data_IF_710966903118
#
_entry.id   IF_710966903118
#
_cell.length_a   1.000
_cell.length_b   1.000
_cell.length_c   1.000
_cell.angle_alpha   90.00
_cell.angle_beta   90.00
_cell.angle_gamma   90.00
#
_symmetry.space_group_name_H-M   'P 1'
#
loop_
_entity.id
_entity.type
_entity.pdbx_description
1 polymer ?
#
# COMPACT_ATOMS: atom_id res chain seq x y z
N UNK A 1 -25.55 -46.29 59.60
CA UNK A 1 -25.16 -44.65 58.63
C UNK A 1 -23.07 -45.57 58.25
N UNK A 2 -23.05 -45.64 56.72
CA UNK A 2 -21.62 -45.73 56.06
C UNK A 2 -21.61 -45.61 54.52
N UNK A 3 -22.02 -44.67 53.26
CA UNK A 3 -21.98 -44.23 52.16
C UNK A 3 -21.36 -45.22 51.34
N UNK A 4 -22.09 -45.39 50.42
CA UNK A 4 -22.08 -46.32 49.31
C UNK A 4 -21.21 -45.59 48.21
N UNK A 5 -19.58 -45.33 47.79
CA UNK A 5 -19.56 -44.47 46.54
C UNK A 5 -19.57 -45.05 45.57
N UNK A 6 -20.50 -44.29 44.71
CA UNK A 6 -20.77 -44.59 43.12
C UNK A 6 -19.29 -43.56 42.72
N UNK A 7 -18.90 -44.51 41.79
CA UNK A 7 -17.70 -43.91 41.13
C UNK A 7 -18.33 -43.72 39.82
N UNK A 8 -18.80 -42.54 38.98
CA UNK A 8 -18.87 -42.18 37.66
C UNK A 8 -18.02 -42.45 37.01
N UNK A 9 -17.94 -43.02 36.32
CA UNK A 9 -17.00 -42.96 35.16
C UNK A 9 -17.03 -42.36 33.72
N UNK A 10 -17.03 -41.09 34.05
CA UNK A 10 -16.87 -39.66 32.59
C UNK A 10 -16.27 -39.90 31.44
N UNK A 11 -16.87 -40.68 30.50
CA UNK A 11 -16.18 -40.96 29.28
C UNK A 11 -15.53 -39.77 28.75
N UNK A 12 -14.28 -39.09 29.08
CA UNK A 12 -13.56 -38.30 28.33
C UNK A 12 -13.31 -38.49 26.99
N UNK A 13 -14.72 -37.78 26.17
CA UNK A 13 -14.12 -37.15 24.96
C UNK A 13 -13.22 -36.45 24.56
N UNK A 14 -12.06 -37.33 24.39
CA UNK A 14 -11.16 -36.67 23.33
C UNK A 14 -11.54 -36.24 22.06
N UNK A 15 -12.03 -34.93 21.92
CA UNK A 15 -11.85 -34.63 20.61
C UNK A 15 -10.09 -34.22 19.98
N UNK A 16 -9.77 -34.73 19.55
CA UNK A 16 -8.51 -34.64 19.27
C UNK A 16 -8.75 -33.43 17.96
N UNK A 17 -8.45 -32.18 18.40
CA UNK A 17 -8.35 -31.15 17.60
C UNK A 17 -7.07 -31.68 17.10
N UNK A 18 -7.12 -31.86 15.81
CA UNK A 18 -6.01 -31.78 14.99
C UNK A 18 -5.47 -30.16 14.96
N UNK A 19 -4.66 -30.01 15.53
CA UNK A 19 -3.61 -28.68 15.52
C UNK A 19 -3.03 -28.76 13.79
N UNK A 20 -3.42 -28.95 12.95
CA UNK A 20 -3.01 -28.57 11.86
C UNK A 20 -2.81 -27.04 12.12
N UNK A 21 -1.62 -26.64 11.86
CA UNK A 21 -1.35 -25.16 11.28
C UNK A 21 -2.02 -25.21 9.89
N UNK A 22 -3.22 -24.41 9.89
CA UNK A 22 -3.77 -23.79 9.04
C UNK A 22 -2.40 -23.26 7.87
N UNK A 23 -2.47 -23.72 6.49
CA UNK A 23 -1.88 -23.29 5.55
C UNK A 23 -1.87 -21.95 5.09
N UNK A 24 -0.73 -20.98 5.36
CA UNK A 24 -0.52 -19.94 4.93
C UNK A 24 -1.18 -19.34 4.07
N UNK A 25 -2.29 -18.53 3.88
CA UNK A 25 -3.14 -17.85 2.48
C UNK A 25 -4.17 -18.95 1.45
N UNK A 26 -4.27 -20.19 2.98
CA UNK A 26 -5.40 -20.64 2.67
C UNK A 26 -6.36 -21.08 3.94
N UNK A 27 -7.43 -20.76 3.45
CA UNK A 27 -8.65 -20.08 4.52
C UNK A 27 -9.94 -21.50 3.93
N UNK A 28 -10.76 -22.00 5.35
CA UNK A 28 -11.77 -22.57 5.27
C UNK A 28 -13.35 -21.77 4.61
N UNK A 29 -13.20 -21.30 3.70
CA UNK A 29 -14.48 -20.37 2.83
C UNK A 29 -14.37 -20.92 1.58
N UNK A 30 -15.62 -21.14 1.19
CA UNK A 30 -15.75 -21.45 -0.39
C UNK A 30 -15.84 -20.40 -1.48
N UNK A 31 -14.93 -20.65 -2.62
CA UNK A 31 -14.22 -19.08 -3.49
C UNK A 31 -15.20 -18.22 -3.50
N UNK A 32 -16.63 -18.65 -3.62
CA UNK A 32 -17.28 -16.99 -4.01
C UNK A 32 -17.43 -16.25 -2.52
N UNK A 33 -17.62 -16.91 -1.50
CA UNK A 33 -17.46 -15.96 -0.03
C UNK A 33 -16.36 -15.51 0.39
N UNK A 34 -15.15 -16.27 -0.05
CA UNK A 34 -13.31 -15.69 0.33
C UNK A 34 -13.80 -14.24 -0.92
N UNK A 35 -13.81 -14.55 -1.91
CA UNK A 35 -14.37 -12.88 -3.10
C UNK A 35 -15.23 -11.90 -2.53
N UNK A 36 -16.49 -12.48 -2.02
CA UNK A 36 -17.03 -11.30 -1.40
C UNK A 36 -16.38 -10.79 -0.05
N UNK A 37 -15.84 -11.56 0.37
CA UNK A 37 -15.22 -10.90 1.65
C UNK A 37 -13.76 -10.35 1.27
N UNK A 38 -13.09 -10.69 0.25
CA UNK A 38 -12.03 -9.84 -0.32
C UNK A 38 -12.56 -8.50 -0.79
N UNK A 39 -13.53 -8.26 -1.52
CA UNK A 39 -13.73 -7.25 -2.19
C UNK A 39 -14.45 -6.54 -1.19
N UNK A 40 -14.45 -6.63 0.03
CA UNK A 40 -14.55 -5.63 0.87
C UNK A 40 -13.76 -5.21 2.04
N UNK A 41 -12.81 -6.05 2.00
CA UNK A 41 -11.39 -5.11 2.53
C UNK A 41 -11.24 -3.75 2.71
N UNK A 42 -10.75 -3.68 4.50
CA UNK A 42 -10.37 -2.46 5.00
C UNK A 42 -9.43 -1.60 4.26
N UNK A 43 -9.65 -1.81 3.00
CA UNK A 43 -8.48 -0.59 2.53
C UNK A 43 -8.19 0.73 3.20
N UNK A 44 -8.97 1.60 3.90
CA UNK A 44 -9.10 2.34 3.96
C UNK A 44 -8.23 2.69 5.45
N UNK A 45 -8.56 1.42 6.74
CA UNK A 45 -7.78 1.06 8.01
C UNK A 45 -6.64 0.79 7.29
N UNK A 46 -5.96 -0.03 5.92
CA UNK A 46 -4.70 -0.48 5.85
C UNK A 46 -4.00 1.04 5.48
N UNK A 47 -4.90 2.03 4.36
CA UNK A 47 -4.12 3.47 4.24
C UNK A 47 -3.79 4.00 5.82
N UNK A 48 -5.12 3.96 6.30
CA UNK A 48 -4.33 5.13 7.80
C UNK A 48 -3.10 4.40 8.40
N UNK A 49 -3.33 2.85 8.60
CA UNK A 49 -2.20 2.34 9.01
C UNK A 49 -0.69 2.32 8.79
N UNK A 50 -0.77 2.66 7.00
CA UNK A 50 0.70 2.39 6.28
C UNK A 50 1.04 3.22 5.33
N UNK A 51 0.29 4.60 5.28
CA UNK A 51 0.29 5.12 4.74
C UNK A 51 1.47 6.19 5.16
N UNK A 52 2.66 6.88 4.43
CA UNK A 52 3.61 7.29 4.67
C UNK A 52 3.79 8.90 3.55
N UNK A 53 4.75 9.90 3.82
CA UNK A 53 5.69 10.20 2.93
C UNK A 53 4.66 11.56 2.21
N UNK A 54 3.64 11.14 1.52
CA UNK A 54 2.56 11.74 0.28
C UNK A 54 1.25 11.21 0.24
N UNK A 55 0.85 11.87 0.02
CA UNK A 55 -0.64 11.85 -0.41
C UNK A 55 -1.20 10.60 -1.67
N UNK A 56 -1.73 9.84 -0.88
CA UNK A 56 -2.20 8.40 -1.61
C UNK A 56 -3.77 8.36 -1.45
N UNK A 57 -4.39 7.27 -3.15
CA UNK A 57 -5.49 7.05 -3.38
C UNK A 57 -5.36 5.83 -3.77
N UNK A 58 -6.66 5.13 -3.54
CA UNK A 58 -6.56 3.04 -4.20
C UNK A 58 -7.38 3.61 -5.20
N UNK A 59 -7.33 2.77 -5.75
CA UNK A 59 -7.66 2.31 -7.19
C UNK A 59 -7.92 0.54 -6.76
N UNK A 60 -9.27 0.70 -6.71
CA UNK A 60 -9.42 -1.42 -7.03
C UNK A 60 -10.23 -1.66 -7.96
N UNK A 61 -9.52 -2.49 -8.78
CA UNK A 61 -10.00 -3.42 -10.14
C UNK A 61 -10.35 -4.85 -9.28
N UNK A 62 -11.39 -5.05 -10.02
CA UNK A 62 -11.66 -6.37 -9.36
C UNK A 62 -12.45 -7.28 -11.07
N UNK A 63 -11.50 -8.23 -11.29
CA UNK A 63 -12.00 -9.39 -12.56
C UNK A 63 -12.78 -10.09 -12.18
N UNK A 64 -13.66 -10.63 -13.34
CA UNK A 64 -14.10 -12.17 -12.92
C UNK A 64 -13.44 -13.10 -12.90
N UNK A 65 -12.16 -13.14 -12.97
CA UNK A 65 -11.41 -14.19 -12.59
C UNK A 65 -11.09 -14.48 -11.44
N UNK A 66 -12.02 -13.88 -10.31
CA UNK A 66 -11.55 -13.76 -8.81
C UNK A 66 -10.01 -13.49 -8.58
N UNK A 67 -9.47 -12.39 -9.11
CA UNK A 67 -8.61 -11.53 -8.73
C UNK A 67 -9.21 -10.02 -8.32
N UNK A 68 -8.80 -9.53 -7.39
CA UNK A 68 -8.61 -8.02 -6.87
C UNK A 68 -7.01 -7.35 -6.95
N UNK A 69 -7.12 -6.59 -8.06
CA UNK A 69 -5.85 -5.50 -7.49
C UNK A 69 -6.04 -4.60 -7.05
N UNK A 70 -5.32 -4.10 -6.26
CA UNK A 70 -5.41 -2.75 -5.75
C UNK A 70 -4.02 -1.90 -5.81
N UNK A 71 -4.44 -1.18 -6.76
CA UNK A 71 -3.12 0.28 -6.88
C UNK A 71 -3.14 1.38 -6.42
N UNK A 72 -1.87 1.58 -5.94
CA UNK A 72 -1.74 2.80 -5.21
C UNK A 72 -1.18 4.11 -5.82
N UNK A 73 -1.84 5.50 -5.75
CA UNK A 73 -1.48 6.19 -6.16
C UNK A 73 -1.24 7.95 -5.87
N UNK A 74 -0.71 8.05 -6.86
CA UNK A 74 0.20 9.64 -6.33
C UNK A 74 0.51 10.77 -7.29
N UNK A 75 -0.81 11.96 -7.14
CA UNK A 75 -0.48 13.00 -8.63
C UNK A 75 -0.79 12.14 -10.05
N UNK A 76 -1.48 11.40 -9.86
CA UNK A 76 -1.82 10.32 -11.12
C UNK A 76 -0.94 9.36 -11.75
N UNK A 77 0.25 9.09 -10.53
CA UNK A 77 1.19 7.92 -10.96
C UNK A 77 0.98 6.91 -10.24
N UNK A 78 1.04 5.89 -10.53
CA UNK A 78 1.35 4.46 -9.92
C UNK A 78 2.27 4.11 -9.03
N UNK A 79 2.43 3.91 -7.89
CA UNK A 79 3.54 3.91 -6.60
C UNK A 79 4.01 2.86 -6.50
N UNK A 80 2.38 1.77 -6.34
CA UNK A 80 2.65 0.40 -6.71
C UNK A 80 1.80 -0.37 -6.26
N UNK A 81 1.06 -1.96 -6.78
CA UNK A 81 0.09 -2.21 -7.10
C UNK A 81 0.28 -3.89 -6.54
N UNK A 82 -0.88 -4.16 -6.20
CA UNK A 82 -0.95 -5.80 -5.41
C UNK A 82 -1.90 -6.64 -5.84
N UNK A 83 -2.09 -7.43 -6.53
CA UNK A 83 -2.95 -8.55 -6.83
C UNK A 83 -2.98 -9.58 -5.89
N UNK A 84 -4.30 -9.69 -5.21
CA UNK A 84 -4.68 -10.65 -4.65
C UNK A 84 -5.17 -11.76 -5.97
N UNK A 85 -5.14 -13.39 -6.11
CA UNK A 85 -6.18 -13.80 -6.81
C UNK A 85 -6.27 -15.09 -5.79
N UNK A 86 -7.62 -15.66 -6.06
CA UNK A 86 -8.25 -16.73 -5.24
C UNK A 86 -8.13 -17.87 -6.21
N UNK A 87 -7.70 -19.17 -5.70
CA UNK A 87 -8.34 -20.16 -6.25
C UNK A 87 -9.23 -21.41 -5.05
N UNK A 88 -9.64 -21.92 -6.26
CA UNK A 88 -10.70 -23.36 -5.14
C UNK A 88 -9.57 -24.43 -5.30
N UNK A 89 -9.46 -24.72 -4.07
CA UNK A 89 -8.60 -25.91 -3.72
C UNK A 89 -9.02 -27.05 -3.38
N UNK A 90 -11.03 -27.10 -3.22
CA UNK A 90 -11.41 -28.20 -3.15
C UNK A 90 -12.05 -28.46 -1.72
N UNK A 91 -12.83 -29.07 -1.48
CA UNK A 91 -13.44 -28.93 0.10
C UNK A 91 -13.97 -27.67 0.88
N UNK A 92 -14.48 -27.07 0.07
CA UNK A 92 -14.95 -25.28 0.51
C UNK A 92 -14.00 -24.97 0.49
N UNK A 93 -12.64 -25.26 0.16
CA UNK A 93 -11.32 -23.87 1.02
C UNK A 93 -10.76 -23.34 -0.09
N UNK A 94 -10.86 -22.30 -0.29
CA UNK A 94 -10.03 -21.19 -1.09
C UNK A 94 -8.23 -20.92 -0.63
N UNK A 95 -7.74 -20.94 -1.84
CA UNK A 95 -6.14 -20.24 -1.47
C UNK A 95 -6.19 -18.83 -2.19
N UNK A 96 -5.59 -17.82 -1.68
CA UNK A 96 -5.45 -16.71 -1.94
C UNK A 96 -3.69 -16.30 -2.37
N UNK A 97 -3.16 -16.18 -3.42
CA UNK A 97 -2.35 -15.63 -3.85
C UNK A 97 -1.88 -14.45 -3.89
N UNK A 98 -0.81 -13.62 -3.35
CA UNK A 98 -0.56 -12.14 -3.35
C UNK A 98 0.88 -12.35 -4.60
N UNK A 99 0.38 -11.57 -5.08
CA UNK A 99 1.77 -10.94 -6.17
C UNK A 99 1.84 -9.28 -6.29
N UNK A 100 3.01 -9.26 -5.83
CA UNK A 100 3.78 -7.88 -6.46
C UNK A 100 4.45 -7.68 -7.53
N UNK A 101 4.48 -6.79 -8.37
CA UNK A 101 5.15 -6.70 -9.64
C UNK A 101 6.23 -6.02 -9.25
N UNK A 102 7.61 -6.38 -9.92
CA UNK A 102 8.91 -5.61 -9.27
C UNK A 102 9.12 -4.29 -9.28
N UNK A 103 9.64 -3.52 -8.72
CA UNK A 103 10.05 -2.46 -8.78
C UNK A 103 10.97 -2.28 -10.73
N UNK A 104 10.77 -1.21 -11.20
CA UNK A 104 11.75 -0.48 -12.08
C UNK A 104 13.12 -1.06 -11.81
N UNK A 105 13.62 -0.67 -10.60
CA UNK A 105 15.05 -1.27 -10.18
C UNK A 105 15.07 -3.07 -9.70
N UNK A 106 14.37 -3.58 -10.12
CA UNK A 106 14.01 -5.18 -9.90
C UNK A 106 14.19 -5.08 -8.50
N UNK A 107 13.70 -6.66 -8.18
CA UNK A 107 13.44 -6.96 -6.78
C UNK A 107 11.55 -6.45 -6.07
N UNK A 108 11.31 -6.92 -4.86
CA UNK A 108 10.01 -6.37 -4.55
C UNK A 108 9.41 -5.12 -4.15
N UNK A 109 8.82 -4.24 -4.23
CA UNK A 109 8.58 -2.86 -4.09
C UNK A 109 8.05 -3.20 -2.27
N UNK A 110 8.69 -1.67 -1.53
CA UNK A 110 8.45 -1.89 -0.16
C UNK A 110 8.58 -3.21 0.70
N UNK A 111 9.95 -4.17 0.48
CA UNK A 111 10.27 -5.15 1.14
C UNK A 111 10.95 -5.15 2.46
N UNK A 112 11.21 -3.12 2.14
CA UNK A 112 11.84 -3.26 3.77
C UNK A 112 13.60 -2.73 3.40
N UNK A 113 14.56 -3.33 2.35
CA UNK A 113 15.60 -3.34 2.00
C UNK A 113 15.87 -2.03 1.26
N UNK A 114 14.99 -1.34 0.99
CA UNK A 114 15.40 -0.38 -0.08
C UNK A 114 14.98 0.80 0.98
N UNK A 115 15.83 2.45 0.37
CA UNK A 115 15.24 3.39 1.10
C UNK A 115 14.64 4.05 -0.07
N UNK A 116 13.58 4.61 0.23
CA UNK A 116 12.63 5.30 -0.17
C UNK A 116 12.36 6.73 0.18
N UNK A 117 13.23 8.10 -0.74
CA UNK A 117 13.48 9.38 -0.44
C UNK A 117 11.61 9.63 -0.60
N UNK A 118 10.73 9.15 -0.96
CA UNK A 118 9.14 9.74 -0.64
C UNK A 118 8.34 8.59 -0.41
N UNK A 119 8.39 7.71 0.67
CA UNK A 119 7.72 6.24 0.19
C UNK A 119 6.32 6.91 0.48
N UNK A 120 5.37 5.91 -0.64
CA UNK A 120 3.79 5.79 -0.57
C UNK A 120 3.02 5.47 0.48
N UNK A 121 4.32 4.07 1.80
CA UNK A 121 3.61 3.48 2.04
C UNK A 121 5.10 2.58 3.28
N UNK A 122 4.94 2.39 4.71
CA UNK A 122 5.72 1.84 5.60
C UNK A 122 6.01 0.66 5.13
N UNK A 123 7.59 0.38 5.25
CA UNK A 123 7.65 -0.96 4.69
C UNK A 123 7.60 -1.95 6.19
N UNK A 124 7.77 -3.21 5.99
CA UNK A 124 7.45 -4.19 4.90
C UNK A 124 6.05 -4.21 4.43
N UNK A 125 6.02 -4.37 3.06
CA UNK A 125 4.87 -4.04 2.28
C UNK A 125 3.90 -5.28 2.36
N UNK A 126 4.47 -6.51 1.75
CA UNK A 126 3.73 -7.80 1.48
C UNK A 126 3.01 -8.35 3.10
N UNK A 127 3.80 -7.98 4.26
CA UNK A 127 3.30 -8.80 5.64
C UNK A 127 2.01 -7.81 5.77
N UNK A 128 2.27 -6.59 5.80
CA UNK A 128 0.70 -5.50 5.81
C UNK A 128 0.06 -6.41 4.62
N UNK A 129 0.05 -6.67 3.22
CA UNK A 129 -1.10 -6.83 2.17
C UNK A 129 -1.47 -8.00 2.94
N UNK A 130 -0.80 -9.58 3.38
CA UNK A 130 -1.20 -10.34 3.77
C UNK A 130 -2.19 -10.35 5.04
N UNK A 131 -2.19 -9.36 5.73
CA UNK A 131 -2.61 -9.32 7.16
C UNK A 131 -4.56 -8.57 6.74
N UNK A 132 -4.43 -7.95 5.09
CA UNK A 132 -5.30 -7.21 4.96
C UNK A 132 -5.99 -8.05 4.20
N UNK A 133 -5.45 -9.32 3.60
CA UNK A 133 -6.35 -10.56 2.98
C UNK A 133 -6.98 -11.34 4.27
N UNK A 134 -6.25 -11.61 5.43
CA UNK A 134 -6.51 -12.63 6.73
C UNK A 134 -7.37 -12.00 7.20
N UNK A 135 -7.54 -10.75 7.54
CA UNK A 135 -8.52 -9.42 8.04
C UNK A 135 -10.03 -9.89 7.01
N UNK A 136 -9.46 -9.84 6.21
CA UNK A 136 -10.85 -9.36 5.18
C UNK A 136 -11.61 -11.07 5.12
N UNK A 137 -11.04 -12.42 4.95
CA UNK A 137 -10.93 -13.70 5.12
C UNK A 137 -11.76 -14.14 6.46
N UNK A 138 -11.52 -13.26 7.95
CA UNK A 138 -11.73 -13.24 8.67
C UNK A 138 -13.20 -12.60 9.17
N UNK A 139 -13.25 -11.64 7.84
CA UNK A 139 -14.66 -10.69 8.62
C UNK A 139 -14.31 -9.50 9.78
N UNK A 140 -12.67 -9.23 9.77
CA UNK A 140 -12.40 -8.28 10.83
C UNK A 140 -11.88 -6.62 10.22
N UNK A 141 -11.78 -5.92 10.80
CA UNK A 141 -11.04 -4.70 10.38
C UNK A 141 -9.21 -5.23 10.36
N UNK A 142 -8.77 -4.22 9.72
CA UNK A 142 -7.66 -4.12 9.46
C UNK A 142 -6.65 -3.79 10.90
N UNK A 143 -5.91 -4.82 10.79
CA UNK A 143 -4.89 -4.58 12.56
C UNK A 143 -3.65 -4.90 12.39
N UNK A 144 -3.21 -3.24 12.17
CA UNK A 144 -1.25 -3.19 12.30
C UNK A 144 -0.64 -4.01 13.48
N UNK A 145 -0.81 -3.96 14.51
CA UNK A 145 -0.66 -4.87 15.71
C UNK A 145 -0.37 -6.41 15.48
N UNK A 146 -0.99 -7.47 14.65
CA UNK A 146 -1.10 -8.72 13.98
C UNK A 146 0.35 -8.80 12.76
N UNK A 147 1.01 -7.74 12.57
CA UNK A 147 2.20 -7.51 11.58
C UNK A 147 3.04 -8.36 12.48
N UNK A 148 4.53 -8.81 12.00
CA UNK A 148 5.66 -8.95 12.95
C UNK A 148 6.24 -8.02 12.79
N UNK A 149 7.38 -7.98 13.77
CA UNK A 149 8.49 -6.78 13.96
C UNK A 149 9.39 -7.45 12.75
N UNK A 150 10.22 -6.33 12.60
CA UNK A 150 10.00 -4.64 12.60
C UNK A 150 8.70 -4.39 12.04
N UNK A 151 7.13 -3.92 12.47
CA UNK A 151 6.32 -3.41 11.76
C UNK A 151 6.28 -2.40 10.83
N UNK A 152 7.62 -1.35 11.47
CA UNK A 152 8.11 -0.17 10.06
C UNK A 152 9.36 -0.29 9.88
N UNK A 153 10.18 -0.50 8.89
CA UNK A 153 11.93 -0.24 8.98
C UNK A 153 11.90 1.87 8.21
N UNK A 154 10.81 1.65 7.41
CA UNK A 154 11.32 3.36 7.25
C UNK A 154 11.47 4.43 8.71
N UNK A 155 12.16 5.19 8.83
CA UNK A 155 12.81 6.03 9.40
C UNK A 155 11.95 7.46 9.03
N UNK A 156 12.08 7.81 7.59
CA UNK A 156 11.62 9.09 6.87
C UNK A 156 9.92 9.20 7.45
N UNK A 157 9.58 7.67 7.22
CA UNK A 157 8.08 7.27 7.73
C UNK A 157 7.72 7.86 8.96
N UNK A 158 8.75 8.12 10.40
CA UNK A 158 8.08 8.58 11.89
C UNK A 158 8.25 10.19 11.41
N UNK A 159 9.43 10.59 10.74
CA UNK A 159 9.21 12.02 10.54
C UNK A 159 7.91 12.81 9.63
N UNK A 160 7.67 12.36 8.54
CA UNK A 160 6.86 12.53 7.58
C UNK A 160 5.44 12.44 8.17
N UNK A 161 5.08 11.38 8.88
CA UNK A 161 3.60 10.84 9.59
C UNK A 161 3.55 12.25 10.14
N UNK A 162 4.28 13.30 10.58
CA UNK A 162 4.00 14.28 11.76
C UNK A 162 3.68 15.26 10.72
N UNK A 163 3.87 15.35 9.27
CA UNK A 163 3.79 16.58 8.52
C UNK A 163 2.77 16.42 7.69
N UNK A 164 1.90 14.90 7.42
CA UNK A 164 0.90 14.75 7.02
C UNK A 164 -0.44 15.52 7.33
N UNK A 165 -0.25 15.15 9.14
CA UNK A 165 -1.05 15.72 9.97
C UNK A 165 -0.90 17.06 10.66
N UNK A 166 0.16 18.07 10.15
CA UNK A 166 0.47 19.32 10.50
C UNK A 166 -1.26 20.69 10.11
N UNK A 167 -1.84 19.91 10.20
CA UNK A 167 -2.89 20.89 10.01
C UNK A 167 -3.36 21.44 8.52
N UNK A 168 -1.91 21.74 7.36
CA UNK A 168 -2.24 22.45 6.80
C UNK A 168 -1.06 21.97 5.47
N UNK A 169 -0.50 21.29 5.82
CA UNK A 169 0.47 20.66 4.66
C UNK A 169 -0.02 19.60 4.35
N UNK A 170 0.59 19.36 2.59
CA UNK A 170 0.25 18.18 2.06
C UNK A 170 1.68 17.54 1.32
N UNK A 171 2.26 16.68 1.24
CA UNK A 171 3.40 16.27 0.34
C UNK A 171 2.52 15.07 -0.83
N UNK A 172 2.75 15.45 -2.09
CA UNK A 172 3.12 14.60 -3.72
C UNK A 172 4.39 14.27 -3.44
N UNK A 173 4.69 12.81 -4.45
CA UNK A 173 5.80 12.34 -5.35
C UNK A 173 6.22 14.04 -5.83
N UNK A 174 5.58 14.60 -7.02
CA UNK A 174 6.56 15.94 -7.36
C UNK A 174 6.74 16.86 -6.23
N UNK A 175 6.75 16.95 -5.38
CA UNK A 175 7.34 17.91 -4.29
C UNK A 175 8.39 18.28 -4.17
N UNK A 176 8.87 19.55 -4.48
CA UNK A 176 10.28 20.20 -4.19
C UNK A 176 10.76 19.51 -2.74
N UNK A 177 11.71 19.14 -2.50
CA UNK A 177 12.74 19.02 -1.26
C UNK A 177 12.24 19.83 0.02
N UNK A 178 12.00 19.93 1.13
CA UNK A 178 11.49 20.59 1.90
C UNK A 178 10.06 21.65 1.88
N UNK A 179 9.51 21.14 0.74
CA UNK A 179 8.25 21.80 0.30
C UNK A 179 7.04 20.99 0.34
N UNK A 180 5.81 21.64 1.20
CA UNK A 180 4.66 21.47 0.29
C UNK A 180 4.27 20.89 -0.96
N UNK A 181 2.75 20.58 -0.99
CA UNK A 181 2.32 20.65 -2.61
C UNK A 181 1.68 22.00 -2.79
N UNK A 182 1.33 22.90 -1.65
CA UNK A 182 1.47 24.33 -2.40
C UNK A 182 2.38 25.03 -2.64
N UNK A 183 3.40 25.05 -1.66
CA UNK A 183 4.76 25.83 -2.13
C UNK A 183 5.29 25.36 -3.29
N UNK A 184 5.20 23.70 -3.79
CA UNK A 184 5.95 23.02 -4.77
C UNK A 184 5.09 24.14 -6.19
N UNK A 185 4.06 23.73 -6.12
CA UNK A 185 2.70 24.36 -7.14
C UNK A 185 3.12 25.62 -7.32
N UNK A 186 3.12 26.41 -6.16
CA UNK A 186 3.87 27.83 -6.63
C UNK A 186 5.25 28.23 -7.41
N UNK A 187 6.19 27.60 -6.67
CA UNK A 187 7.83 27.58 -7.41
C UNK A 187 8.00 26.79 -8.60
N UNK A 188 6.82 26.01 -9.16
CA UNK A 188 6.52 25.47 -10.23
C UNK A 188 6.19 26.62 -11.32
N UNK A 189 5.00 27.60 -10.95
CA UNK A 189 4.24 28.36 -11.70
C UNK A 189 5.46 29.26 -11.62
N UNK A 190 6.08 29.65 -10.72
CA UNK A 190 7.00 31.00 -10.92
C UNK A 190 7.97 31.00 -11.66
N UNK A 191 9.06 29.26 -11.63
CA UNK A 191 9.80 29.14 -12.72
C UNK A 191 9.51 29.16 -14.49
N UNK A 192 8.14 28.33 -14.21
CA UNK A 192 7.41 28.63 -15.63
C UNK A 192 7.90 30.07 -16.32
N UNK A 193 7.08 30.97 -15.30
CA UNK A 193 6.65 32.58 -15.68
C UNK A 193 8.20 32.99 -16.18
N UNK A 194 9.33 32.59 -15.15
CA UNK A 194 10.56 33.09 -15.74
C UNK A 194 11.43 32.28 -16.41
N UNK A 195 10.91 31.16 -17.00
CA UNK A 195 11.25 30.83 -18.41
C UNK A 195 11.27 31.23 -19.28
N UNK A 196 9.47 31.42 -19.66
CA UNK A 196 8.93 32.26 -20.53
C UNK A 196 9.22 33.25 -20.42
N UNK A 197 9.13 34.17 -20.03
CA UNK A 197 9.78 35.39 -19.88
C UNK A 197 11.67 35.83 -20.13
N UNK A 198 12.49 34.84 -19.90
CA UNK A 198 13.41 34.62 -20.55
C UNK A 198 13.72 34.06 -21.73
N UNK A 199 12.90 33.51 -22.64
CA UNK A 199 12.61 33.29 -23.58
C UNK A 199 11.90 34.09 -24.69
N UNK A 200 11.11 35.20 -24.08
CA UNK A 200 10.98 37.00 -25.05
C UNK A 200 11.61 37.34 -24.88
N UNK A 201 12.56 37.62 -23.82
CA UNK A 201 13.69 38.66 -23.86
C UNK A 201 14.80 38.26 -24.65
N UNK A 202 15.45 36.96 -24.80
CA UNK A 202 16.34 36.27 -26.04
C UNK A 202 15.39 36.29 -27.13
N UNK A 203 13.90 36.80 -27.50
CA UNK A 203 13.81 36.69 -29.49
C UNK A 203 13.84 37.57 -29.20
N UNK A 204 13.96 38.96 -28.76
CA UNK A 204 13.70 39.86 -29.05
C UNK A 204 15.32 41.13 -28.97
N UNK A 205 15.93 40.13 -28.66
CA UNK A 205 17.23 40.66 -28.26
C UNK A 205 18.53 40.49 -28.86
N UNK A 206 18.63 39.82 -30.30
CA UNK A 206 19.76 40.13 -31.38
C UNK A 206 19.10 40.98 -32.48
N UNK A 207 19.75 42.12 -32.31
CA UNK A 207 20.42 43.22 -33.21
C UNK A 207 21.33 42.19 -34.42
N UNK A 208 20.86 42.34 -35.45
CA UNK A 208 21.73 40.99 -36.15
C UNK A 208 22.41 42.60 -37.02
N UNK A 209 23.73 42.43 -36.37
CA UNK A 209 24.83 43.54 -37.60
C UNK A 209 24.91 43.11 -38.81
N UNK A 210 23.99 43.75 -39.69
CA UNK A 210 24.50 43.63 -40.71
C UNK A 210 25.20 45.16 -40.92
N UNK A 211 26.41 44.83 -41.38
CA UNK A 211 27.50 46.08 -41.50
C UNK A 211 27.34 45.64 -43.02
N UNK A 212 26.71 46.65 -43.77
CA UNK A 212 26.59 46.76 -44.89
C UNK A 212 28.02 47.09 -46.06
N UNK A 213 28.94 46.49 -46.15
CA UNK A 213 30.18 47.26 -46.71
C UNK A 213 29.83 47.80 -48.61
N UNK A 214 29.36 48.98 -48.30
CA UNK A 214 29.58 49.54 -49.73
C UNK A 214 30.76 48.78 -50.67
N UNK A 215 31.48 48.75 -51.95
CA UNK A 215 31.84 48.61 -52.75
C UNK A 215 31.38 49.23 -54.08
#
# INVERSE_FOLDING_TARGET
MKRLRVFFIVPIMLAAACGGKAEPGVYDLPLSEAYARLAKADIMGFRKARQCGILIHFETTRKRDESITWRVISNGRTMVNFTVSLTDTGDGRTRATLTMPADPQGGEPYDGTKNYPRPALNQPLRPAVQELIDAAMEGRPYDVMRLPEPRNTDRVCSVQRGGLESGSFRFGIDDKPGMDSRQSARAFADEEQSADRAVFDASYGQPENHTWSGE
#
